data_IF_374447242463
#
_entry.id   IF_374447242463
#
_cell.length_a   1.000
_cell.length_b   1.000
_cell.length_c   1.000
_cell.angle_alpha   90.00
_cell.angle_beta   90.00
_cell.angle_gamma   90.00
#
_symmetry.space_group_name_H-M   'P 1'
#
loop_
_entity.id
_entity.type
_entity.pdbx_description
1 polymer ?
#
# COMPACT_ATOMS: atom_id res chain seq x y z
N UNK A 1 -25.94 7.25 68.19
CA UNK A 1 -24.67 7.40 67.79
C UNK A 1 -24.02 5.92 67.12
N UNK A 2 -24.55 5.47 65.56
CA UNK A 2 -23.44 5.98 64.68
C UNK A 2 -21.77 5.16 64.85
N UNK A 3 -21.99 4.16 64.45
CA UNK A 3 -20.83 3.20 64.02
C UNK A 3 -20.55 3.17 62.85
N UNK A 4 -20.31 4.42 62.04
CA UNK A 4 -19.88 4.06 60.95
C UNK A 4 -18.37 3.31 60.93
N UNK A 5 -18.19 2.00 60.52
CA UNK A 5 -16.82 1.27 60.67
C UNK A 5 -15.83 1.93 59.45
N UNK A 6 -15.03 2.50 59.71
CA UNK A 6 -14.03 3.31 58.94
C UNK A 6 -13.56 2.03 58.23
N UNK A 7 -13.92 1.56 57.03
CA UNK A 7 -13.70 0.49 55.87
C UNK A 7 -11.94 1.30 55.85
N UNK A 8 -11.26 0.25 56.13
CA UNK A 8 -9.54 0.49 56.26
C UNK A 8 -9.63 0.40 54.56
N UNK A 9 -8.78 2.48 54.38
CA UNK A 9 -8.65 1.72 52.97
C UNK A 9 -7.69 1.11 52.14
N UNK A 10 -7.10 -0.04 53.15
CA UNK A 10 -6.42 -1.39 52.57
C UNK A 10 -7.58 -2.37 52.29
N UNK A 11 -9.02 -2.49 52.85
CA UNK A 11 -9.44 -3.37 52.27
C UNK A 11 -10.59 -2.82 51.36
N UNK A 12 -10.67 -1.31 51.09
CA UNK A 12 -11.19 -0.90 49.80
C UNK A 12 -10.51 -1.31 48.83
N UNK A 13 -9.10 -0.88 48.68
CA UNK A 13 -7.82 -1.14 47.75
C UNK A 13 -7.60 -2.72 47.67
N UNK A 14 -7.99 -4.23 48.58
CA UNK A 14 -7.61 -5.19 48.37
C UNK A 14 -9.61 -5.73 47.70
N UNK A 15 -10.68 -5.10 48.17
CA UNK A 15 -11.77 -5.33 47.36
C UNK A 15 -11.60 -5.02 45.46
N UNK A 16 -10.94 -3.84 45.50
CA UNK A 16 -10.75 -3.00 44.13
C UNK A 16 -9.93 -4.12 43.49
N UNK A 17 -8.86 -4.46 44.18
CA UNK A 17 -7.93 -5.60 43.51
C UNK A 17 -8.58 -6.80 43.24
N UNK A 18 -9.30 -7.40 44.01
CA UNK A 18 -10.01 -8.37 43.68
C UNK A 18 -10.98 -8.39 42.60
N UNK A 19 -11.81 -7.20 42.61
CA UNK A 19 -13.12 -6.79 41.70
C UNK A 19 -12.17 -6.17 39.93
N UNK A 20 -10.82 -6.23 40.06
CA UNK A 20 -9.82 -5.98 39.11
C UNK A 20 -9.78 -6.97 38.51
N UNK A 21 -8.86 -7.73 39.18
CA UNK A 21 -8.70 -9.39 39.12
C UNK A 21 -9.86 -9.72 38.55
N UNK A 22 -10.65 -10.20 39.04
CA UNK A 22 -12.07 -10.97 38.40
C UNK A 22 -12.91 -10.51 37.60
N UNK A 23 -12.71 -9.42 37.26
CA UNK A 23 -12.93 -8.82 35.33
C UNK A 23 -12.14 -9.00 34.97
N UNK A 24 -10.51 -8.79 35.10
CA UNK A 24 -9.98 -9.13 33.96
C UNK A 24 -9.73 -10.53 33.54
N UNK A 25 -10.10 -11.43 34.54
CA UNK A 25 -10.48 -12.94 34.24
C UNK A 25 -11.67 -12.97 33.32
N UNK A 26 -12.74 -12.01 33.73
CA UNK A 26 -13.71 -12.20 32.20
C UNK A 26 -13.83 -11.62 31.24
N UNK A 27 -12.58 -11.01 30.91
CA UNK A 27 -12.80 -10.08 30.25
C UNK A 27 -12.20 -10.96 28.55
N UNK A 28 -11.44 -11.67 28.59
CA UNK A 28 -10.38 -12.04 27.57
C UNK A 28 -10.61 -13.68 27.29
N UNK A 29 -10.91 -14.46 27.88
CA UNK A 29 -10.71 -15.78 28.01
C UNK A 29 -11.31 -16.35 27.03
N UNK A 30 -11.93 -15.64 24.98
CA UNK A 30 -12.33 -16.63 23.94
C UNK A 30 -10.76 -16.62 23.75
N UNK A 31 -10.15 -17.86 24.02
CA UNK A 31 -8.91 -18.22 22.52
C UNK A 31 -8.98 -17.82 21.04
N UNK A 32 -8.24 -17.17 20.51
CA UNK A 32 -8.71 -16.94 18.98
C UNK A 32 -8.87 -18.31 18.36
N UNK A 33 -9.74 -18.91 17.57
CA UNK A 33 -9.45 -20.04 17.25
C UNK A 33 -9.64 -20.11 15.48
N UNK A 34 -8.70 -20.73 14.82
CA UNK A 34 -8.34 -20.89 13.02
C UNK A 34 -9.74 -21.36 12.76
N UNK A 35 -10.07 -20.43 12.19
CA UNK A 35 -11.39 -20.58 11.41
C UNK A 35 -11.39 -21.66 10.18
N UNK A 36 -10.03 -21.18 9.11
CA UNK A 36 -9.72 -21.46 8.14
C UNK A 36 -8.21 -21.11 7.78
N UNK A 37 -7.24 -21.65 7.32
CA UNK A 37 -6.67 -21.89 6.42
C UNK A 37 -6.91 -21.72 4.61
N UNK A 38 -6.78 -21.00 4.21
CA UNK A 38 -6.82 -21.05 2.77
C UNK A 38 -5.59 -19.97 1.52
N UNK A 39 -5.03 -20.85 0.97
CA UNK A 39 -4.06 -19.87 0.41
C UNK A 39 -4.91 -19.56 -1.17
N UNK A 40 -4.78 -18.38 -1.84
CA UNK A 40 -5.72 -17.71 -2.41
C UNK A 40 -4.66 -16.37 -3.26
N UNK A 41 -4.77 -16.26 -4.49
CA UNK A 41 -4.08 -15.41 -5.01
C UNK A 41 -4.59 -13.68 -5.58
N UNK A 42 -6.41 -14.07 -5.36
CA UNK A 42 -6.51 -12.84 -6.06
C UNK A 42 -8.34 -12.62 -5.02
N UNK A 43 -8.33 -11.36 -4.52
CA UNK A 43 -9.12 -10.88 -3.76
C UNK A 43 -10.33 -10.17 -4.70
N UNK A 44 -11.83 -10.11 -4.60
CA UNK A 44 -12.54 -9.24 -5.26
C UNK A 44 -13.72 -8.87 -4.29
N UNK A 45 -13.93 -7.82 -4.07
CA UNK A 45 -14.51 -6.94 -3.04
C UNK A 45 -16.35 -6.41 -4.39
N UNK A 46 -17.18 -6.94 -3.81
CA UNK A 46 -18.64 -6.80 -4.38
C UNK A 46 -19.34 -5.92 -3.55
N UNK A 47 -19.87 -4.52 -3.65
CA UNK A 47 -20.50 -3.77 -2.92
C UNK A 47 -21.89 -4.24 -2.65
N UNK A 48 -22.56 -3.89 -1.26
CA UNK A 48 -23.47 -3.91 -1.38
C UNK A 48 -24.50 -3.24 -1.79
N UNK A 49 -26.28 -4.06 -1.55
CA UNK A 49 -27.50 -2.52 -2.05
C UNK A 49 -27.67 -2.00 -1.17
N UNK A 50 -27.71 -2.00 0.03
CA UNK A 50 -28.05 -1.61 1.02
C UNK A 50 -27.77 -0.32 1.78
N UNK A 51 -28.03 0.94 1.69
CA UNK A 51 -28.39 1.73 2.70
C UNK A 51 -27.72 1.51 4.05
N UNK A 52 -26.72 0.78 4.16
CA UNK A 52 -26.25 0.84 5.76
C UNK A 52 -25.98 2.33 5.85
N UNK A 53 -25.77 2.72 7.19
CA UNK A 53 -25.30 3.79 7.98
C UNK A 53 -23.51 4.11 7.75
N UNK A 54 -23.13 3.04 7.45
CA UNK A 54 -21.58 2.98 7.22
C UNK A 54 -21.54 2.71 5.55
N UNK A 55 -20.60 3.65 5.20
CA UNK A 55 -20.15 3.94 3.83
C UNK A 55 -19.28 3.02 3.61
N UNK A 56 -19.48 1.81 2.79
CA UNK A 56 -18.51 0.54 2.49
C UNK A 56 -18.71 1.32 0.92
N UNK A 57 -17.10 0.81 0.48
CA UNK A 57 -16.99 0.93 -1.10
C UNK A 57 -18.22 0.99 -1.79
N UNK A 58 -18.62 1.62 -2.53
CA UNK A 58 -19.51 1.31 -3.76
C UNK A 58 -18.93 0.99 -4.98
N UNK A 59 -17.91 0.47 -5.04
CA UNK A 59 -17.35 -0.11 -6.55
C UNK A 59 -17.01 -1.38 -6.18
N UNK A 60 -17.38 -2.40 -7.42
CA UNK A 60 -16.62 -3.42 -7.41
C UNK A 60 -14.98 -3.70 -7.62
N UNK A 61 -14.21 -3.74 -7.15
CA UNK A 61 -12.52 -4.01 -7.61
C UNK A 61 -11.93 -5.60 -7.23
N UNK A 62 -11.05 -5.96 -7.55
CA UNK A 62 -10.65 -7.22 -7.43
C UNK A 62 -8.61 -6.69 -7.54
N UNK A 63 -8.69 -7.52 -5.99
CA UNK A 63 -6.76 -7.43 -5.88
C UNK A 63 -6.42 -8.49 -6.06
N UNK A 64 -5.21 -8.83 -7.10
CA UNK A 64 -4.74 -9.78 -7.14
C UNK A 64 -3.02 -10.16 -6.96
N UNK A 65 -2.70 -10.68 -6.69
CA UNK A 65 -1.02 -11.31 -6.17
C UNK A 65 -0.58 -11.94 -7.59
N UNK A 66 0.70 -10.96 -8.05
CA UNK A 66 1.43 -11.32 -9.49
C UNK A 66 2.71 -11.84 -8.84
N UNK A 67 2.90 -13.05 -8.91
CA UNK A 67 3.90 -13.85 -8.88
C UNK A 67 5.34 -13.64 -10.12
N UNK A 68 6.21 -12.48 -9.98
CA UNK A 68 6.62 -13.25 -11.26
C UNK A 68 8.42 -14.15 -11.05
N UNK A 69 8.61 -14.90 -11.04
CA UNK A 69 9.83 -15.69 -11.33
C UNK A 69 10.31 -16.15 -9.74
N UNK A 70 10.71 -16.94 -9.33
CA UNK A 70 11.48 -17.64 -8.10
C UNK A 70 12.37 -16.79 -6.85
N UNK A 71 12.97 -15.02 -7.46
CA UNK A 71 13.67 -14.24 -6.64
C UNK A 71 12.72 -13.12 -6.47
N UNK A 72 11.63 -12.47 -7.19
CA UNK A 72 11.01 -11.46 -7.11
C UNK A 72 9.82 -11.33 -5.37
N UNK A 73 10.01 -10.51 -4.67
CA UNK A 73 8.94 -10.17 -3.81
C UNK A 73 7.69 -10.45 -4.78
N UNK A 74 6.21 -11.09 -4.43
CA UNK A 74 5.11 -10.50 -5.79
C UNK A 74 4.40 -9.36 -5.29
N UNK A 75 4.38 -8.45 -6.13
CA UNK A 75 3.74 -7.47 -5.58
C UNK A 75 2.38 -7.77 -6.36
N UNK A 76 1.31 -6.86 -5.67
CA UNK A 76 -0.40 -7.00 -5.93
C UNK A 76 -0.54 -5.80 -6.38
N UNK A 77 -1.23 -6.02 -7.31
CA UNK A 77 -2.68 -5.37 -8.24
C UNK A 77 -3.76 -5.20 -8.26
N UNK A 78 -4.31 -3.95 -7.64
CA UNK A 78 -5.82 -3.65 -7.48
C UNK A 78 -6.13 -2.71 -9.04
N UNK A 79 -7.67 -3.90 -9.56
CA UNK A 79 -7.99 -3.57 -10.39
C UNK A 79 -9.15 -3.13 -10.36
N UNK A 80 -9.70 -2.13 -10.98
CA UNK A 80 -11.41 -2.03 -11.05
C UNK A 80 -11.91 -1.72 -12.50
N UNK A 81 -13.06 -1.22 -12.65
CA UNK A 81 -13.62 -0.12 -13.74
C UNK A 81 -14.06 0.89 -13.33
N UNK A 82 -13.62 2.38 -13.82
CA UNK A 82 -14.35 3.42 -13.77
C UNK A 82 -14.98 3.81 -14.84
N UNK A 83 -16.36 4.16 -15.03
CA UNK A 83 -17.01 4.84 -16.19
C UNK A 83 -16.77 3.82 -17.10
N UNK A 84 -16.72 2.71 -17.39
CA UNK A 84 -16.49 1.85 -18.15
C UNK A 84 -14.78 1.45 -19.11
N UNK A 85 -14.01 2.63 -18.28
CA UNK A 85 -12.57 2.35 -18.35
C UNK A 85 -12.11 1.72 -17.07
N UNK A 86 -11.10 0.57 -17.49
CA UNK A 86 -9.84 -0.26 -16.46
C UNK A 86 -8.76 0.92 -16.23
N UNK A 87 -9.36 1.03 -14.55
CA UNK A 87 -8.22 1.17 -13.68
C UNK A 87 -7.81 0.05 -13.17
N UNK A 88 -5.86 0.46 -13.06
CA UNK A 88 -4.92 -0.55 -12.23
C UNK A 88 -3.99 0.13 -11.63
N UNK A 89 -3.88 -0.18 -10.56
CA UNK A 89 -2.68 0.43 -9.89
C UNK A 89 -1.99 -0.71 -9.08
N UNK A 90 -0.57 -0.55 -8.62
CA UNK A 90 0.00 -1.29 -7.32
C UNK A 90 -0.43 -0.88 -6.05
N UNK A 91 -1.14 -2.70 -5.61
CA UNK A 91 -1.87 -2.35 -4.24
C UNK A 91 -0.76 -1.93 -3.02
N UNK A 92 -0.89 -0.93 -2.34
CA UNK A 92 -0.15 -0.67 -1.06
C UNK A 92 -0.61 -1.91 0.14
N UNK A 93 0.15 -1.69 0.76
CA UNK A 93 0.19 -2.17 2.41
C UNK A 93 -0.47 -2.53 2.91
N UNK A 94 -1.95 -1.91 2.74
CA UNK A 94 -3.00 -2.38 3.41
C UNK A 94 -3.82 -3.64 2.87
N UNK A 95 -3.74 -2.72 1.38
CA UNK A 95 -4.05 -4.75 0.37
C UNK A 95 -3.49 -5.86 0.55
N UNK A 96 -2.36 -5.46 0.67
CA UNK A 96 -1.24 -6.82 1.00
C UNK A 96 -1.33 -7.68 2.45
N UNK A 97 -2.09 -6.60 3.29
CA UNK A 97 -2.20 -7.19 4.90
C UNK A 97 -3.64 -8.29 4.32
N UNK A 98 -4.75 -7.88 3.69
CA UNK A 98 -5.82 -8.15 3.79
C UNK A 98 -5.46 -9.84 3.17
N UNK A 99 -4.40 -10.45 2.43
CA UNK A 99 -4.12 -11.75 1.65
C UNK A 99 -3.38 -12.09 2.99
N UNK A 100 -2.83 -11.63 3.75
CA UNK A 100 -2.76 -12.51 5.18
C UNK A 100 -3.86 -12.44 5.87
N UNK A 101 -4.33 -11.42 6.40
CA UNK A 101 -5.60 -11.74 7.33
C UNK A 101 -6.65 -12.66 6.88
N UNK A 102 -7.33 -12.71 5.73
CA UNK A 102 -7.82 -13.33 5.09
C UNK A 102 -7.34 -15.14 4.60
N UNK A 103 -6.18 -15.04 4.42
CA UNK A 103 -5.54 -16.81 4.45
C UNK A 103 -5.57 -17.48 5.72
N UNK A 104 -5.42 -16.33 6.97
CA UNK A 104 -5.59 -17.48 8.30
C UNK A 104 -6.26 -16.35 8.95
N UNK A 105 -7.62 -16.73 8.77
CA UNK A 105 -8.51 -16.18 9.21
C UNK A 105 -9.10 -16.56 10.76
N UNK A 106 -8.70 -15.74 11.84
CA UNK A 106 -9.01 -16.48 12.94
C UNK A 106 -10.46 -15.75 13.51
N UNK A 107 -11.20 -16.37 13.98
CA UNK A 107 -12.48 -15.86 14.92
C UNK A 107 -12.71 -16.04 16.57
N UNK A 108 -13.51 -14.93 17.10
CA UNK A 108 -13.39 -15.28 18.78
C UNK A 108 -15.00 -15.98 18.73
N UNK A 109 -15.88 -15.96 17.73
CA UNK A 109 -17.58 -16.10 17.73
C UNK A 109 -17.34 -17.14 16.63
N UNK A 110 -18.54 -18.34 17.14
CA UNK A 110 -18.36 -19.31 15.69
C UNK A 110 -19.97 -19.71 16.16
N UNK A 111 -20.97 -19.72 15.01
CA UNK A 111 -22.59 -20.38 15.34
C UNK A 111 -23.07 -20.82 14.13
N UNK A 112 -23.70 -22.00 13.97
CA UNK A 112 -24.39 -21.65 12.79
C UNK A 112 -25.11 -20.56 12.12
N UNK A 113 -24.78 -20.65 11.10
CA UNK A 113 -25.90 -19.41 10.10
C UNK A 113 -27.17 -20.09 9.86
N UNK A 114 -28.44 -19.49 10.50
CA UNK A 114 -29.87 -19.69 10.05
C UNK A 114 -30.11 -18.48 9.63
N UNK A 115 -31.40 -18.24 9.08
CA UNK A 115 -31.61 -17.14 8.29
C UNK A 115 -32.30 -16.48 9.53
N UNK A 116 -32.52 -16.47 10.54
CA UNK A 116 -32.81 -15.53 11.90
C UNK A 116 -31.84 -14.98 12.51
N UNK A 117 -30.26 -15.71 13.08
CA UNK A 117 -29.36 -15.07 13.00
C UNK A 117 -29.30 -14.58 12.23
N UNK A 118 -28.88 -14.69 10.85
CA UNK A 118 -28.30 -13.88 9.41
C UNK A 118 -28.61 -12.37 9.41
N UNK A 119 -30.59 -12.32 9.72
CA UNK A 119 -31.12 -11.21 9.91
C UNK A 119 -30.79 -10.43 11.18
N UNK A 120 -30.85 -10.68 12.44
CA UNK A 120 -30.10 -10.24 13.26
C UNK A 120 -28.56 -9.53 13.34
N UNK A 121 -27.75 -9.95 12.21
CA UNK A 121 -26.56 -9.20 12.19
C UNK A 121 -26.71 -8.28 10.63
N UNK A 122 -28.02 -8.49 9.92
CA UNK A 122 -28.19 -7.62 8.56
C UNK A 122 -27.38 -8.54 7.49
N UNK A 123 -27.40 -9.68 7.52
CA UNK A 123 -26.61 -10.31 6.49
C UNK A 123 -27.55 -10.91 5.75
N UNK A 124 -27.36 -10.34 4.73
CA UNK A 124 -29.05 -11.24 3.26
C UNK A 124 -27.52 -11.51 1.96
N UNK A 125 -28.24 -11.45 0.60
CA UNK A 125 -27.67 -11.96 -0.85
C UNK A 125 -26.94 -10.49 -0.97
N UNK A 126 -28.13 -9.21 -0.50
CA UNK A 126 -27.14 -8.05 -1.02
C UNK A 126 -26.45 -7.54 -0.08
N UNK A 127 -25.59 -8.16 0.95
CA UNK A 127 -24.81 -7.34 1.85
C UNK A 127 -23.42 -7.44 1.10
N UNK A 128 -22.55 -6.17 1.65
CA UNK A 128 -21.00 -6.41 0.65
C UNK A 128 -20.27 -8.00 1.13
N UNK A 129 -19.61 -8.30 0.08
CA UNK A 129 -19.37 -9.27 0.23
C UNK A 129 -18.08 -9.25 -0.06
N UNK A 130 -16.69 -10.11 0.29
CA UNK A 130 -15.61 -10.67 0.27
C UNK A 130 -15.49 -12.11 -0.78
N UNK A 131 -14.70 -12.56 -2.02
CA UNK A 131 -14.64 -13.15 -2.66
C UNK A 131 -13.23 -13.77 -2.87
N UNK A 132 -12.86 -15.02 -2.37
CA UNK A 132 -11.44 -15.36 -2.91
C UNK A 132 -11.51 -16.67 -3.38
N UNK A 133 -10.61 -16.33 -4.43
CA UNK A 133 -10.27 -16.84 -5.71
C UNK A 133 -8.67 -17.54 -5.58
N UNK A 134 -8.75 -18.68 -5.74
CA UNK A 134 -7.07 -19.28 -6.57
C UNK A 134 -7.13 -20.02 -7.49
N UNK A 135 -6.15 -19.56 -8.42
CA UNK A 135 -5.99 -19.93 -10.04
C UNK A 135 -7.76 -19.50 -10.85
N UNK A 136 -8.03 -18.38 -10.30
CA UNK A 136 -9.23 -18.66 -11.14
C UNK A 136 -10.60 -19.36 -10.51
N UNK A 137 -10.55 -20.12 -10.02
CA UNK A 137 -11.77 -20.83 -9.47
C UNK A 137 -12.22 -20.01 -7.90
N UNK A 138 -13.55 -19.72 -7.33
CA UNK A 138 -13.77 -19.17 -6.30
C UNK A 138 -13.88 -20.77 -5.43
N UNK A 139 -12.98 -20.21 -4.29
CA UNK A 139 -12.78 -20.90 -3.15
C UNK A 139 -13.67 -20.94 -2.13
N UNK A 140 -13.54 -19.26 -1.47
CA UNK A 140 -14.21 -19.13 -0.44
C UNK A 140 -15.15 -17.24 -0.50
N UNK A 141 -16.31 -17.00 0.14
CA UNK A 141 -17.14 -16.06 0.38
C UNK A 141 -17.62 -15.98 1.65
N UNK A 142 -17.37 -14.33 1.95
CA UNK A 142 -17.55 -13.98 3.18
C UNK A 142 -18.42 -12.87 2.70
N UNK A 143 -19.61 -13.00 3.95
CA UNK A 143 -21.16 -11.78 3.72
C UNK A 143 -20.61 -10.50 4.87
N UNK A 144 -20.51 -9.17 4.23
CA UNK A 144 -20.20 -8.53 5.84
C UNK A 144 -21.69 -8.16 6.46
N UNK A 145 -21.96 -8.32 7.82
CA UNK A 145 -23.01 -7.99 8.52
C UNK A 145 -22.32 -6.76 9.31
N UNK A 146 -23.35 -6.56 10.48
CA UNK A 146 -23.51 -5.79 11.45
C UNK A 146 -22.29 -5.54 12.30
N UNK A 147 -21.88 -4.29 12.83
CA UNK A 147 -20.65 -4.16 13.82
C UNK A 147 -21.20 -4.27 15.06
N UNK A 148 -20.45 -5.18 16.22
CA UNK A 148 -20.75 -5.22 17.17
C UNK A 148 -21.05 -4.06 17.91
N UNK A 149 -21.97 -3.93 19.00
CA UNK A 149 -21.79 -2.64 20.12
C UNK A 149 -20.64 -1.74 20.31
N UNK A 150 -19.68 -2.54 20.84
CA UNK A 150 -18.19 -1.68 20.93
C UNK A 150 -17.25 -1.46 20.05
N UNK A 151 -17.62 -2.04 18.68
CA UNK A 151 -17.05 -1.35 17.53
C UNK A 151 -15.58 -2.74 17.27
N UNK A 152 -15.12 -3.51 17.88
CA UNK A 152 -14.49 -4.17 18.38
C UNK A 152 -14.10 -5.29 17.20
N UNK A 153 -15.94 -5.96 16.83
CA UNK A 153 -16.16 -6.74 16.20
C UNK A 153 -17.07 -6.86 15.20
N UNK A 154 -16.81 -7.38 14.11
CA UNK A 154 -18.08 -7.32 12.74
C UNK A 154 -17.99 -8.85 12.59
N UNK A 155 -19.23 -9.09 12.66
CA UNK A 155 -20.04 -10.34 12.08
C UNK A 155 -20.22 -10.55 10.26
N UNK A 156 -19.63 -12.07 10.16
CA UNK A 156 -19.60 -12.35 8.82
C UNK A 156 -20.27 -13.74 8.82
N UNK A 157 -20.74 -14.05 8.03
CA UNK A 157 -21.18 -15.21 7.39
C UNK A 157 -20.27 -15.79 6.38
N UNK A 158 -19.82 -17.03 6.55
CA UNK A 158 -18.66 -17.56 6.06
C UNK A 158 -18.87 -19.18 6.06
N UNK A 159 -18.92 -19.83 4.75
CA UNK A 159 -19.51 -21.26 4.78
C UNK A 159 -20.40 -21.91 5.79
N UNK A 160 -21.50 -21.47 5.34
CA UNK A 160 -22.71 -21.11 6.39
C UNK A 160 -22.36 -21.52 7.95
N UNK A 161 -21.33 -20.50 8.67
CA UNK A 161 -20.89 -20.34 9.64
C UNK A 161 -20.89 -18.49 9.85
N UNK A 162 -22.04 -17.98 11.00
CA UNK A 162 -21.35 -17.06 11.80
C UNK A 162 -20.62 -16.74 12.46
N UNK A 163 -19.31 -16.15 11.82
CA UNK A 163 -18.42 -15.77 12.76
C UNK A 163 -18.13 -14.27 13.01
N UNK A 164 -17.64 -13.98 14.23
CA UNK A 164 -17.14 -12.63 14.97
C UNK A 164 -15.13 -12.43 14.33
N UNK A 165 -14.92 -11.63 13.31
CA UNK A 165 -13.72 -11.26 13.28
C UNK A 165 -13.29 -9.26 13.84
N UNK A 166 -12.27 -8.93 13.89
CA UNK A 166 -11.49 -8.12 14.24
C UNK A 166 -11.83 -6.83 13.32
N UNK A 167 -12.62 -6.00 13.50
CA UNK A 167 -13.50 -5.02 12.58
C UNK A 167 -12.27 -4.49 11.63
N UNK A 168 -10.80 -4.04 12.14
CA UNK A 168 -10.16 -3.83 11.29
C UNK A 168 -9.90 -4.22 10.38
N UNK A 169 -10.23 -5.31 10.10
CA UNK A 169 -9.91 -6.14 9.01
C UNK A 169 -10.62 -5.67 7.84
N UNK A 170 -11.99 -5.61 7.75
CA UNK A 170 -13.34 -5.09 7.61
C UNK A 170 -13.02 -3.58 7.15
N UNK A 171 -12.70 -2.54 8.11
CA UNK A 171 -12.68 -1.26 7.93
C UNK A 171 -11.86 -0.48 6.81
N UNK A 172 -10.98 -1.74 6.30
CA UNK A 172 -10.35 -1.41 5.02
C UNK A 172 -10.77 -1.53 4.10
N UNK A 173 -12.06 -1.53 3.91
CA UNK A 173 -13.52 -1.49 2.78
C UNK A 173 -14.18 -0.15 2.90
N UNK A 174 -13.72 0.28 4.01
CA UNK A 174 -14.57 1.58 3.89
C UNK A 174 -13.60 2.84 4.25
N UNK A 175 -13.98 4.03 3.83
CA UNK A 175 -13.26 5.20 3.75
C UNK A 175 -12.79 5.55 1.93
N UNK A 176 -11.40 5.97 1.67
CA UNK A 176 -10.49 6.34 0.67
C UNK A 176 -10.53 5.07 0.47
N UNK A 177 -10.63 4.95 -1.31
CA UNK A 177 -10.11 3.65 -1.69
C UNK A 177 -8.34 3.88 -2.09
N UNK A 178 -8.09 5.40 -2.32
CA UNK A 178 -6.95 5.96 -2.96
C UNK A 178 -6.13 4.75 -1.81
N UNK A 179 -6.60 4.60 -0.05
CA UNK A 179 -5.79 3.99 0.54
C UNK A 179 -5.58 2.51 0.33
N UNK A 180 -5.97 1.64 -0.52
CA UNK A 180 -5.77 0.34 -1.05
C UNK A 180 -4.08 0.11 -2.45
N UNK A 181 -4.17 1.64 -2.55
CA UNK A 181 -3.24 1.71 -3.43
C UNK A 181 -1.85 1.94 -3.32
N UNK A 182 -1.06 1.56 -3.60
CA UNK A 182 0.50 2.15 -3.31
C UNK A 182 0.86 3.42 -3.65
N UNK A 183 0.96 4.73 -3.09
CA UNK A 183 1.04 5.89 -3.42
C UNK A 183 2.46 6.13 -3.89
N UNK A 184 3.79 5.60 -3.15
CA UNK A 184 4.76 5.82 -3.06
C UNK A 184 5.03 5.30 -4.90
N UNK A 185 6.28 5.61 -5.76
CA UNK A 185 6.47 5.20 -7.19
C UNK A 185 7.68 3.62 -7.09
N UNK A 186 8.65 3.91 -5.82
CA UNK A 186 9.02 2.81 -5.42
C UNK A 186 9.05 2.42 -4.31
N UNK A 187 9.14 1.04 -4.26
CA UNK A 187 9.47 -0.28 -2.87
C UNK A 187 10.37 -0.55 -3.03
N UNK A 188 11.64 -0.14 -2.17
CA UNK A 188 12.75 -1.17 -2.42
C UNK A 188 12.56 -2.57 -1.77
N UNK A 189 12.10 -2.23 -0.47
CA UNK A 189 12.00 -2.84 0.32
C UNK A 189 13.29 -3.47 0.79
N UNK A 190 14.02 -4.69 0.97
CA UNK A 190 15.69 -4.91 1.50
C UNK A 190 16.47 -5.35 0.07
N UNK A 191 16.03 -4.50 -1.35
CA UNK A 191 16.91 -4.24 -2.35
C UNK A 191 17.32 -3.08 -2.39
N UNK A 192 17.87 -3.36 -3.74
CA UNK A 192 19.32 -1.90 -3.68
C UNK A 192 19.19 -1.59 -5.09
N UNK A 193 19.18 0.36 -5.17
CA UNK A 193 19.26 0.86 -6.48
C UNK A 193 20.59 -0.14 -7.51
N UNK A 194 20.35 -0.47 -8.39
CA UNK A 194 21.86 -0.74 -9.67
C UNK A 194 22.20 0.50 -9.94
N UNK A 195 20.74 0.98 -10.76
CA UNK A 195 21.20 2.09 -11.86
C UNK A 195 20.06 3.31 -12.08
N UNK A 196 20.04 3.89 -11.72
CA UNK A 196 19.24 5.35 -12.56
C UNK A 196 19.46 6.13 -14.29
N UNK A 197 18.54 5.83 -14.71
CA UNK A 197 18.89 6.62 -16.12
C UNK A 197 17.80 7.69 -15.99
N UNK A 198 17.90 8.93 -16.76
CA UNK A 198 17.20 10.25 -16.75
C UNK A 198 17.21 10.42 -18.28
N UNK A 199 15.68 11.07 -18.85
CA UNK A 199 16.18 11.19 -20.10
C UNK A 199 15.02 12.37 -20.39
N UNK A 200 15.03 13.66 -20.80
CA UNK A 200 14.48 15.05 -20.99
C UNK A 200 15.20 15.78 -21.62
N UNK A 201 14.47 16.66 -21.22
CA UNK A 201 15.49 18.03 -21.62
C UNK A 201 15.94 18.84 -21.36
N UNK A 202 16.89 18.20 -19.89
CA UNK A 202 18.17 18.52 -19.45
C UNK A 202 19.26 17.75 -20.29
N UNK A 203 19.02 16.59 -21.24
CA UNK A 203 19.31 15.60 -21.49
C UNK A 203 19.66 14.18 -21.13
N UNK A 204 20.49 13.04 -21.33
CA UNK A 204 20.26 12.24 -21.10
C UNK A 204 21.31 11.72 -19.92
N UNK A 205 21.63 11.04 -18.60
CA UNK A 205 22.08 11.08 -17.46
C UNK A 205 21.65 9.46 -17.22
N UNK A 206 23.05 8.68 -16.91
CA UNK A 206 22.77 7.67 -16.33
C UNK A 206 23.76 7.11 -14.99
N UNK A 207 23.31 7.15 -13.86
CA UNK A 207 24.40 6.63 -12.81
C UNK A 207 24.12 4.73 -12.41
N UNK A 208 25.10 4.93 -12.14
CA UNK A 208 25.16 2.71 -11.80
C UNK A 208 26.58 3.16 -10.93
N UNK A 209 25.28 1.87 -9.99
CA UNK A 209 26.19 0.98 -8.47
C UNK A 209 27.25 0.56 -8.60
N UNK A 210 28.33 0.34 -8.84
CA UNK A 210 29.47 -0.77 -9.03
C UNK A 210 29.84 -1.65 -7.74
N UNK A 211 30.09 -2.10 -7.95
CA UNK A 211 31.07 -3.06 -6.84
C UNK A 211 32.61 -2.37 -6.53
N UNK A 212 33.07 -2.19 -5.25
CA UNK A 212 34.58 -1.58 -4.96
C UNK A 212 35.29 -2.66 -4.99
N UNK A 213 35.54 -2.63 -6.68
CA UNK A 213 37.05 -4.04 -6.44
C UNK A 213 38.33 -3.43 -5.91
N UNK A 214 38.76 -2.27 -5.64
CA UNK A 214 39.98 -2.29 -5.56
C UNK A 214 40.57 -1.84 -4.03
N UNK A 215 39.32 -1.65 -3.49
CA UNK A 215 39.56 -1.34 -1.75
C UNK A 215 38.12 -2.00 -0.53
N UNK A 216 37.33 -2.76 -0.91
CA UNK A 216 36.71 -3.62 -0.45
C UNK A 216 35.21 -3.93 -1.49
N UNK A 217 35.13 -5.17 -1.89
CA UNK A 217 34.05 -5.66 -2.73
C UNK A 217 32.73 -5.72 -2.01
N UNK A 218 32.59 -5.16 -0.69
CA UNK A 218 30.98 -4.79 -0.30
C UNK A 218 30.98 -3.65 -0.28
N UNK A 219 31.84 -2.83 -0.46
CA UNK A 219 31.85 -0.96 -0.68
C UNK A 219 31.08 -0.90 -2.16
N UNK A 220 29.56 -0.23 -2.14
CA UNK A 220 29.21 0.20 -3.35
C UNK A 220 29.81 1.62 -3.86
N UNK A 221 29.96 1.82 -5.07
CA UNK A 221 30.66 3.58 -5.86
C UNK A 221 29.56 3.28 -6.92
N UNK A 222 28.89 4.47 -6.73
CA UNK A 222 27.97 5.26 -7.63
C UNK A 222 28.76 6.23 -8.98
N UNK A 223 28.99 5.96 -9.70
CA UNK A 223 29.47 6.52 -11.16
C UNK A 223 28.03 6.79 -12.17
N UNK A 224 28.73 8.03 -13.02
CA UNK A 224 28.46 9.02 -14.08
C UNK A 224 28.76 7.88 -15.37
N UNK A 225 27.77 7.21 -16.05
CA UNK A 225 28.01 6.01 -17.19
C UNK A 225 28.39 7.23 -18.12
N UNK A 226 27.41 8.44 -18.61
CA UNK A 226 26.70 8.62 -19.79
C UNK A 226 28.00 9.34 -20.81
N UNK A 227 29.37 9.10 -20.53
CA UNK A 227 30.76 10.09 -21.20
C UNK A 227 32.11 9.39 -20.55
N UNK A 228 32.02 9.37 -18.97
CA UNK A 228 33.37 8.41 -18.69
C UNK A 228 32.85 8.21 -16.83
N UNK A 229 33.29 6.75 -16.66
CA UNK A 229 33.38 6.48 -15.38
C UNK A 229 33.43 7.48 -14.04
N UNK A 230 32.68 8.64 -13.93
CA UNK A 230 33.06 9.28 -12.94
C UNK A 230 32.29 8.77 -11.77
N UNK A 231 33.71 8.54 -10.66
CA UNK A 231 32.90 8.43 -8.89
C UNK A 231 32.20 10.05 -8.68
N UNK A 232 30.73 9.84 -7.91
CA UNK A 232 29.97 10.61 -7.61
C UNK A 232 30.69 10.63 -5.96
N UNK A 233 29.99 11.70 -5.64
CA UNK A 233 30.14 12.29 -4.20
C UNK A 233 28.83 11.35 -3.28
N UNK A 234 29.37 10.45 -2.44
CA UNK A 234 28.61 9.61 -1.43
C UNK A 234 26.96 10.49 -1.21
N UNK A 235 27.09 11.49 -0.32
CA UNK A 235 25.80 12.48 0.04
C UNK A 235 25.04 12.84 -0.93
N UNK A 236 25.88 13.34 -2.27
CA UNK A 236 24.66 13.23 -3.31
C UNK A 236 23.93 12.55 -3.96
N UNK A 237 24.70 11.29 -4.21
CA UNK A 237 23.73 10.42 -4.40
C UNK A 237 22.79 9.52 -3.36
N UNK A 238 22.98 9.83 -2.26
CA UNK A 238 22.25 9.24 -0.84
C UNK A 238 20.73 10.37 -0.52
N UNK A 239 21.27 11.73 -1.63
CA UNK A 239 20.35 12.68 -1.35
C UNK A 239 18.83 12.03 -2.12
N UNK A 240 19.27 12.12 -3.42
CA UNK A 240 19.25 11.39 -4.93
C UNK A 240 18.40 10.20 -4.36
N UNK A 241 18.93 8.86 -4.06
CA UNK A 241 17.98 7.90 -3.70
C UNK A 241 16.98 8.40 -2.53
N UNK A 242 16.88 9.19 -1.38
CA UNK A 242 16.54 9.92 -0.35
C UNK A 242 15.13 10.73 -1.39
N UNK A 243 15.36 11.13 -2.47
CA UNK A 243 14.13 12.02 -3.01
C UNK A 243 13.31 10.84 -4.41
N UNK A 244 14.13 10.06 -5.15
CA UNK A 244 13.70 9.22 -5.61
C UNK A 244 12.51 8.03 -4.93
N UNK A 245 13.18 7.54 -3.40
CA UNK A 245 12.24 6.83 -2.51
C UNK A 245 10.83 7.42 -2.10
N UNK A 246 10.84 8.99 -1.53
CA UNK A 246 9.77 9.65 -1.33
C UNK A 246 8.86 9.74 -2.47
N UNK A 247 9.70 9.97 -3.82
CA UNK A 247 8.48 10.01 -4.95
C UNK A 247 7.31 9.65 -4.81
N UNK A 248 6.24 9.88 -5.23
CA UNK A 248 4.50 9.29 -4.69
C UNK A 248 3.51 10.25 -5.72
N UNK A 249 2.75 9.56 -6.08
CA UNK A 249 1.27 9.86 -6.30
C UNK A 249 0.80 10.82 -5.05
N UNK A 250 0.19 11.98 -6.01
CA UNK A 250 -0.59 13.02 -5.03
C UNK A 250 -1.74 13.05 -5.06
N UNK A 251 -2.32 12.71 -6.08
CA UNK A 251 -3.62 12.60 -6.84
C UNK A 251 -3.55 11.26 -7.77
N UNK A 252 -4.88 10.52 -7.74
CA UNK A 252 -5.31 9.65 -8.55
C UNK A 252 -6.78 10.20 -9.53
N UNK A 253 -6.57 10.00 -10.68
CA UNK A 253 -7.76 10.21 -11.35
C UNK A 253 -9.09 10.12 -11.30
N UNK A 254 -9.22 9.28 -10.43
CA UNK A 254 -10.59 8.76 -9.98
C UNK A 254 -10.65 9.10 -8.49
N UNK A 255 -10.10 10.23 -7.63
CA UNK A 255 -10.10 10.67 -6.71
C UNK A 255 -11.50 11.58 -6.91
N UNK A 256 -11.88 12.15 -5.66
CA UNK A 256 -12.68 13.58 -5.78
C UNK A 256 -12.07 14.84 -6.26
N UNK A 257 -10.95 14.74 -6.21
CA UNK A 257 -9.92 15.91 -6.68
C UNK A 257 -9.50 15.42 -8.24
N UNK A 258 -9.42 14.61 -8.59
CA UNK A 258 -8.97 14.33 -9.89
C UNK A 258 -10.16 14.69 -10.75
N UNK A 259 -9.77 14.69 -12.53
CA UNK A 259 -10.56 14.86 -13.59
C UNK A 259 -10.63 13.41 -14.44
N UNK A 260 -10.97 12.40 -13.37
CA UNK A 260 -11.52 11.32 -14.13
C UNK A 260 -10.40 10.55 -15.29
N UNK A 261 -10.54 9.35 -15.12
CA UNK A 261 -9.42 8.51 -15.72
C UNK A 261 -9.56 9.22 -17.18
N UNK A 262 -10.39 8.40 -18.03
CA UNK A 262 -10.53 9.19 -19.22
C UNK A 262 -9.80 10.53 -20.01
N UNK A 263 -9.95 11.47 -18.91
CA UNK A 263 -8.68 12.63 -19.59
C UNK A 263 -7.54 12.11 -18.81
N UNK A 264 -7.12 12.04 -18.17
CA UNK A 264 -5.60 11.48 -17.40
C UNK A 264 -5.22 10.69 -18.62
N UNK A 265 -6.01 9.63 -19.21
CA UNK A 265 -5.46 8.81 -20.55
C UNK A 265 -5.23 9.74 -21.92
N UNK A 266 -5.92 10.41 -22.00
CA UNK A 266 -5.69 11.63 -22.85
C UNK A 266 -4.41 12.36 -22.96
N UNK A 267 -4.13 13.19 -21.88
CA UNK A 267 -3.02 13.52 -21.65
C UNK A 267 -1.79 12.80 -21.28
N UNK A 268 -1.92 11.70 -21.27
CA UNK A 268 -0.50 10.76 -21.27
C UNK A 268 -0.03 10.12 -22.51
N UNK A 269 -1.32 10.35 -23.65
CA UNK A 269 -1.04 10.31 -25.30
C UNK A 269 -0.31 11.55 -26.07
N UNK A 270 0.54 12.65 -25.29
CA UNK A 270 1.04 13.22 -24.94
C UNK A 270 2.66 12.94 -25.33
N UNK A 271 3.53 13.88 -25.91
CA UNK A 271 5.14 13.68 -25.75
C UNK A 271 5.48 13.51 -24.24
N UNK A 272 5.91 12.54 -23.96
CA UNK A 272 6.86 12.26 -22.45
C UNK A 272 7.67 13.55 -22.58
N UNK A 273 7.85 14.13 -21.70
CA UNK A 273 9.16 15.25 -21.53
C UNK A 273 10.02 15.11 -20.62
N UNK A 274 9.52 13.66 -19.57
CA UNK A 274 10.72 13.37 -18.42
C UNK A 274 10.88 12.15 -18.94
N UNK A 275 11.91 11.09 -18.87
CA UNK A 275 11.55 9.51 -18.46
C UNK A 275 12.74 9.12 -17.06
N UNK A 276 12.60 8.46 -16.07
CA UNK A 276 13.59 7.96 -15.19
C UNK A 276 13.09 6.15 -15.09
N UNK A 277 14.33 5.71 -15.92
CA UNK A 277 14.18 4.41 -15.57
C UNK A 277 15.27 3.78 -14.00
N UNK A 278 14.56 2.98 -12.87
CA UNK A 278 15.24 2.69 -12.03
C UNK A 278 15.38 1.01 -12.68
N UNK A 279 16.40 0.76 -12.32
CA UNK A 279 17.12 -0.68 -12.07
C UNK A 279 17.21 -1.02 -10.62
N UNK A 280 16.88 -2.32 -10.15
CA UNK A 280 17.17 -2.86 -9.09
C UNK A 280 17.70 -4.42 -9.21
N UNK A 281 18.83 -4.53 -8.11
CA UNK A 281 19.95 -5.63 -8.28
C UNK A 281 18.75 -6.37 -8.08
N UNK A 282 17.42 -6.84 -7.37
CA UNK A 282 16.55 -8.37 -8.09
C UNK A 282 16.85 -8.43 -9.39
N UNK A 283 17.02 -7.18 -10.32
CA UNK A 283 16.38 -7.71 -11.66
C UNK A 283 14.77 -7.28 -12.10
N UNK A 284 14.23 -6.11 -10.82
CA UNK A 284 13.19 -5.57 -11.34
C UNK A 284 13.14 -3.86 -11.83
N UNK A 285 12.47 -4.15 -13.37
CA UNK A 285 12.64 -2.46 -14.18
C UNK A 285 11.25 -1.82 -13.47
N UNK A 286 11.60 -0.10 -13.22
CA UNK A 286 10.52 0.43 -12.62
C UNK A 286 10.89 1.63 -13.93
N UNK A 287 9.81 1.54 -14.58
CA UNK A 287 10.04 3.27 -15.72
C UNK A 287 8.85 4.48 -15.18
N UNK A 288 9.59 5.46 -14.96
CA UNK A 288 8.40 6.44 -14.92
C UNK A 288 8.26 7.71 -16.10
N UNK A 289 7.40 7.97 -16.28
CA UNK A 289 7.14 8.92 -17.28
C UNK A 289 6.33 10.05 -17.02
N UNK A 290 6.78 11.09 -16.87
CA UNK A 290 6.28 12.41 -16.91
C UNK A 290 5.56 13.04 -17.99
N UNK A 291 4.34 13.89 -18.27
CA UNK A 291 3.82 14.38 -19.26
C UNK A 291 3.26 15.65 -18.96
N UNK A 292 3.69 16.84 -20.31
CA UNK A 292 3.09 18.30 -20.27
C UNK A 292 2.10 18.70 -18.67
N UNK A 293 2.72 19.57 -17.65
CA UNK A 293 1.70 19.71 -16.66
C UNK A 293 0.46 20.37 -16.68
N UNK A 294 -0.92 20.00 -15.86
CA UNK A 294 -1.66 20.49 -16.06
C UNK A 294 -2.18 20.70 -14.40
N UNK A 295 -3.50 22.22 -14.60
CA UNK A 295 -3.50 22.73 -13.52
C UNK A 295 -4.70 22.42 -12.97
N UNK A 296 -4.69 21.27 -11.64
CA UNK A 296 -5.74 21.25 -11.20
C UNK A 296 -5.97 21.51 -9.84
N UNK A 297 -7.71 21.89 -9.43
CA UNK A 297 -7.82 22.44 -8.39
C UNK A 297 -6.42 24.24 -7.38
N UNK A 298 -6.30 24.56 -8.55
CA UNK A 298 -5.45 25.82 -8.50
C UNK A 298 -3.60 24.95 -8.07
N UNK A 299 -3.19 24.00 -8.00
CA UNK A 299 -1.99 23.14 -8.15
C UNK A 299 -1.27 22.77 -9.60
N UNK A 300 -0.42 22.77 -9.66
CA UNK A 300 0.33 21.88 -11.20
C UNK A 300 0.71 21.06 -10.89
N UNK A 301 0.25 20.26 -11.85
CA UNK A 301 0.45 18.35 -11.55
C UNK A 301 1.30 18.27 -12.99
N UNK A 302 2.21 17.03 -13.04
CA UNK A 302 2.69 16.04 -13.95
C UNK A 302 1.54 14.83 -13.77
N UNK A 303 1.03 14.79 -14.83
CA UNK A 303 0.30 13.45 -15.15
C UNK A 303 1.66 12.39 -15.61
N UNK A 304 1.65 11.37 -14.88
CA UNK A 304 2.63 10.45 -14.64
C UNK A 304 2.14 9.27 -15.46
N UNK A 305 3.12 8.32 -15.99
CA UNK A 305 3.04 6.92 -16.14
C UNK A 305 4.25 6.11 -15.58
N UNK A 306 3.84 5.01 -14.76
CA UNK A 306 4.45 4.23 -14.45
C UNK A 306 4.53 2.40 -15.34
N UNK A 307 5.52 2.06 -15.35
CA UNK A 307 5.54 0.49 -15.60
C UNK A 307 6.70 0.17 -14.85
N UNK A 308 6.05 -1.35 -14.53
CA UNK A 308 7.02 -2.00 -13.40
C UNK A 308 7.35 -3.23 -14.38
N UNK A 309 8.20 -3.66 -15.04
CA UNK A 309 8.62 -4.49 -15.91
C UNK A 309 8.28 -3.81 -16.95
N UNK A 310 6.69 -5.36 -17.15
CA UNK A 310 5.85 -4.78 -18.88
C UNK A 310 4.76 -5.00 -18.14
N UNK A 311 4.55 -4.31 -16.92
CA UNK A 311 3.01 -3.94 -16.29
C UNK A 311 2.93 -2.86 -16.72
N UNK A 312 1.99 -1.82 -16.59
CA UNK A 312 1.72 -0.21 -17.04
C UNK A 312 0.75 -0.38 -15.97
N UNK A 313 0.65 0.75 -15.39
CA UNK A 313 -0.07 1.44 -14.33
C UNK A 313 -1.35 2.36 -14.77
N UNK A 314 -2.14 2.36 -14.55
CA UNK A 314 -3.08 3.43 -15.20
C UNK A 314 -2.40 5.02 -14.47
N UNK A 315 -2.74 6.18 -15.64
CA UNK A 315 -2.25 7.52 -15.18
C UNK A 315 -2.30 8.20 -13.57
N UNK A 316 -1.63 8.63 -13.20
CA UNK A 316 -1.92 9.31 -11.91
C UNK A 316 -1.29 10.52 -12.16
N UNK A 317 -0.93 11.44 -10.62
CA UNK A 317 -0.61 12.72 -10.64
C UNK A 317 0.83 13.06 -9.86
N UNK A 318 1.86 13.71 -10.19
CA UNK A 318 2.77 14.35 -8.62
C UNK A 318 2.78 15.71 -9.58
N UNK A 319 2.87 16.56 -7.97
CA UNK A 319 2.64 17.83 -7.84
C UNK A 319 4.11 18.01 -8.40
N UNK A 320 4.12 19.29 -9.44
CA UNK A 320 5.35 19.97 -10.02
C UNK A 320 6.59 20.24 -9.09
N UNK A 321 6.36 20.67 -8.04
CA UNK A 321 7.60 20.87 -7.22
C UNK A 321 8.21 19.39 -6.48
N UNK A 322 7.84 18.58 -6.70
CA UNK A 322 8.57 17.09 -6.55
C UNK A 322 9.26 16.74 -7.40
N UNK A 323 8.66 17.11 -8.69
CA UNK A 323 9.30 16.95 -9.81
C UNK A 323 10.85 17.86 -9.75
N UNK A 324 10.23 19.20 -9.86
CA UNK A 324 11.14 20.19 -10.10
C UNK A 324 12.09 19.84 -8.82
N UNK A 325 12.09 19.44 -7.80
CA UNK A 325 13.11 19.04 -6.55
C UNK A 325 13.87 17.64 -7.25
N UNK A 326 13.63 16.60 -8.31
CA UNK A 326 14.18 15.48 -8.71
C UNK A 326 15.03 16.08 -9.76
N UNK A 327 14.66 16.39 -10.57
CA UNK A 327 15.40 16.91 -11.80
C UNK A 327 16.72 18.14 -11.24
N UNK A 328 16.42 18.96 -9.87
CA UNK A 328 17.86 19.60 -9.02
C UNK A 328 18.22 18.55 -8.63
N UNK A 329 18.02 18.02 -7.80
CA UNK A 329 19.16 16.79 -7.88
C UNK A 329 19.98 16.11 -8.19
N UNK A 330 18.97 15.23 -9.88
CA UNK A 330 20.04 14.58 -11.30
C UNK A 330 20.67 16.00 -11.43
N UNK A 331 20.58 17.00 -11.83
CA UNK A 331 21.10 18.17 -12.45
C UNK A 331 22.55 18.31 -11.80
N UNK A 332 22.31 18.65 -10.39
CA UNK A 332 23.35 18.61 -9.84
C UNK A 332 24.47 17.75 -9.38
N UNK A 333 24.08 16.36 -9.34
CA UNK A 333 24.84 15.03 -9.69
C UNK A 333 25.69 15.24 -11.29
N UNK A 334 25.43 15.45 -12.19
CA UNK A 334 25.62 16.11 -13.59
C UNK A 334 26.70 16.90 -13.29
N UNK A 335 26.43 18.48 -12.88
CA UNK A 335 27.54 19.27 -12.66
C UNK A 335 28.28 19.03 -12.06
N UNK A 336 28.69 18.29 -10.52
CA UNK A 336 29.68 18.06 -10.00
C UNK A 336 30.59 17.45 -10.69
N UNK A 337 32.09 17.83 -9.45
CA UNK A 337 33.24 17.08 -10.09
C UNK A 337 33.70 15.83 -10.06
N UNK A 338 34.67 15.02 -10.51
CA UNK A 338 34.59 13.95 -10.05
C UNK A 338 35.35 13.87 -8.57
N UNK A 339 34.21 12.97 -7.94
CA UNK A 339 34.17 12.97 -6.19
C UNK A 339 36.09 12.11 -6.11
N UNK A 340 36.87 12.94 -5.09
CA UNK A 340 38.25 12.27 -4.56
C UNK A 340 37.96 12.35 -3.63
N UNK A 341 38.82 11.16 -2.92
CA UNK A 341 38.68 10.99 -1.23
C UNK A 341 39.94 11.53 -0.93
N UNK A 342 39.18 13.42 -0.66
CA UNK A 342 40.45 13.99 -0.29
C UNK A 342 40.71 12.53 1.18
N UNK A 343 42.33 13.33 1.20
CA UNK A 343 42.83 12.44 2.28
C UNK A 343 42.29 13.25 3.59
N UNK A 344 41.67 13.02 4.53
CA UNK A 344 41.34 13.10 5.80
C UNK A 344 42.82 13.08 6.37
N UNK A 345 43.74 13.51 5.68
CA UNK A 345 44.86 13.47 7.04
C UNK A 345 45.48 15.25 6.88
N UNK A 346 44.64 15.79 7.41
CA UNK A 346 44.86 17.23 8.12
C UNK A 346 44.29 17.56 9.27
N UNK A 347 44.77 17.02 10.34
CA UNK A 347 44.66 17.11 11.67
C UNK A 347 43.70 16.40 12.49
#
# INVERSE_FOLDING_TARGET
MKYIKFISPVAILLFLLYIFLYTDEKKDDTTEVNFWRYDFDELRYIPGKNDSDEKFFNEKFEIKRIHKGLKSNPFFRIHKKDSGKDISYEAGHLSKNLFTDFSVLNTKTMAEADEEILKKFSINDHSPRIELYNSGELGKILRIGSLNRDRSYRYLEAEGYLIGIPDYIISRFTGEESLLRQKQLLTIGDDLLLSLNYSGDMGNFQFVNVPNHERNPAKQVWLKAHKSRIRINPSSISNLDGIVKKLSYDIYPDDEKGEGQAVAENLVSDKEIHTLEIHLVSGKKIRIRFFPPVMLNSVFYHPVLRTIDDWKESPAYINQSNVNTLLQAIKHIEDEPPWSDQKQNQN
#
